data_IF_139537615782
#
_entry.id   IF_139537615782
#
_cell.length_a   1.000
_cell.length_b   1.000
_cell.length_c   1.000
_cell.angle_alpha   90.00
_cell.angle_beta   90.00
_cell.angle_gamma   90.00
#
_symmetry.space_group_name_H-M   'P 1'
#
loop_
_entity.id
_entity.type
_entity.pdbx_description
1 polymer ?
#
# COMPACT_ATOMS: atom_id res chain seq x y z
N UNK A 1 7.22 -14.92 9.25
CA UNK A 1 7.88 -16.30 9.17
C UNK A 1 8.10 -17.12 7.95
N UNK A 2 7.08 -17.49 7.50
CA UNK A 2 7.26 -18.16 6.74
C UNK A 2 7.65 -17.46 5.07
N UNK A 3 7.53 -16.50 4.94
CA UNK A 3 7.69 -15.51 3.22
C UNK A 3 8.93 -14.92 3.94
N UNK A 4 9.95 -14.41 4.68
CA UNK A 4 10.97 -14.27 5.15
C UNK A 4 11.90 -15.42 4.94
N UNK A 5 11.55 -16.52 5.36
CA UNK A 5 12.24 -17.13 4.65
C UNK A 5 12.43 -18.02 3.43
N UNK A 6 11.23 -17.51 2.58
CA UNK A 6 11.25 -17.73 1.22
C UNK A 6 12.07 -16.37 0.53
N UNK A 7 12.27 -15.43 1.22
CA UNK A 7 12.87 -14.43 0.95
C UNK A 7 14.13 -14.90 1.05
N UNK A 8 14.79 -14.88 2.38
CA UNK A 8 15.74 -15.46 1.98
C UNK A 8 16.51 -16.60 1.43
N UNK A 9 15.82 -17.52 1.22
CA UNK A 9 16.54 -18.71 -0.16
C UNK A 9 16.31 -18.41 -1.34
N UNK A 10 15.71 -16.95 -1.20
CA UNK A 10 16.04 -16.19 -3.02
C UNK A 10 14.56 -16.96 -3.80
N UNK A 11 13.50 -17.41 -3.12
CA UNK A 11 12.27 -18.02 -3.94
C UNK A 11 11.57 -16.75 -4.32
N UNK A 12 11.70 -15.80 -3.61
CA UNK A 12 10.74 -14.69 -3.86
C UNK A 12 11.68 -13.64 -3.32
N UNK A 13 11.16 -12.46 -4.56
CA UNK A 13 12.33 -11.11 -3.85
C UNK A 13 10.85 -10.35 -3.12
N UNK A 14 9.35 -10.35 -3.72
CA UNK A 14 8.72 -9.38 -3.11
C UNK A 14 7.46 -10.27 -2.27
N UNK A 15 7.47 -9.43 -1.11
CA UNK A 15 6.41 -9.83 -0.17
C UNK A 15 5.32 -9.78 -0.61
N UNK A 16 4.57 -8.92 -1.70
CA UNK A 16 3.66 -8.87 -2.51
C UNK A 16 3.72 -9.98 -3.46
N UNK A 17 2.11 -10.48 -3.51
CA UNK A 17 1.84 -11.21 -4.83
C UNK A 17 2.10 -11.05 -6.16
N UNK A 18 1.44 -9.59 -6.25
CA UNK A 18 1.64 -9.29 -7.43
C UNK A 18 2.84 -8.63 -8.43
N UNK A 19 3.40 -8.34 -7.17
CA UNK A 19 4.54 -7.76 -7.10
C UNK A 19 5.88 -8.79 -8.34
N UNK A 20 5.51 -10.26 -7.29
CA UNK A 20 6.01 -11.36 -7.52
C UNK A 20 5.79 -12.24 -8.66
N UNK A 21 4.79 -11.67 -9.31
CA UNK A 21 3.75 -12.38 -10.53
C UNK A 21 4.38 -11.21 -11.69
N UNK A 22 4.70 -10.15 -11.75
CA UNK A 22 5.00 -8.97 -12.55
C UNK A 22 6.71 -9.67 -12.54
N UNK A 23 7.51 -9.87 -11.67
CA UNK A 23 8.52 -10.02 -11.70
C UNK A 23 9.26 -11.24 -12.40
N UNK A 24 8.24 -12.52 -12.42
CA UNK A 24 8.14 -13.77 -12.83
C UNK A 24 7.65 -13.72 -14.35
N UNK A 25 7.31 -12.89 -14.89
CA UNK A 25 6.78 -12.45 -16.03
C UNK A 25 5.11 -12.71 -16.24
N UNK A 26 3.97 -13.37 -15.38
CA UNK A 26 2.72 -13.64 -15.80
C UNK A 26 2.11 -12.50 -15.87
N UNK A 27 2.33 -11.31 -16.03
CA UNK A 27 2.06 -10.46 -16.62
C UNK A 27 1.99 -9.98 -18.42
N UNK A 28 3.70 -10.91 -18.79
CA UNK A 28 4.37 -10.06 -19.61
C UNK A 28 2.96 -10.23 -20.98
N UNK A 29 1.96 -11.42 -21.27
CA UNK A 29 1.05 -11.92 -22.09
C UNK A 29 -0.25 -11.20 -22.04
N UNK A 30 -0.29 -10.14 -20.70
CA UNK A 30 -1.90 -9.78 -20.48
C UNK A 30 -1.67 -8.31 -21.06
N UNK A 31 -2.95 -8.16 -21.81
CA UNK A 31 -2.78 -6.74 -22.11
C UNK A 31 -3.56 -5.97 -21.03
N UNK A 32 -4.64 -6.62 -20.46
CA UNK A 32 -5.42 -5.70 -19.26
C UNK A 32 -5.79 -6.82 -18.21
N UNK A 33 -6.09 -5.70 -17.01
CA UNK A 33 -6.10 -6.58 -15.37
C UNK A 33 -7.66 -6.30 -14.88
N UNK A 34 -7.95 -7.00 -14.30
CA UNK A 34 -9.30 -6.27 -13.69
C UNK A 34 -9.50 -7.19 -12.20
N UNK A 35 -10.07 -6.74 -11.02
CA UNK A 35 -10.16 -7.48 -10.15
C UNK A 35 -11.13 -5.98 -8.85
N UNK A 36 -12.30 -6.80 -8.27
CA UNK A 36 -12.96 -6.43 -6.90
C UNK A 36 -12.42 -6.33 -5.43
N UNK A 37 -12.74 -5.67 -4.88
CA UNK A 37 -13.15 -5.80 -3.40
C UNK A 37 -14.41 -5.67 -2.52
N UNK A 38 -15.06 -6.20 -1.83
CA UNK A 38 -15.97 -5.96 -0.96
C UNK A 38 -15.72 -5.28 0.27
N UNK A 39 -16.37 -4.17 0.44
CA UNK A 39 -16.32 -3.67 1.90
C UNK A 39 -17.88 -2.78 2.00
N UNK A 40 -17.79 -2.21 3.35
CA UNK A 40 -18.84 -1.57 3.86
C UNK A 40 -18.83 -0.04 3.17
N UNK A 41 -19.96 0.00 2.14
CA UNK A 41 -20.39 0.99 1.29
C UNK A 41 -21.29 1.85 2.12
N UNK A 42 -21.58 1.36 3.23
CA UNK A 42 -23.12 2.29 3.78
C UNK A 42 -24.56 1.89 2.96
N UNK A 43 -25.24 3.05 2.56
CA UNK A 43 -26.24 2.75 1.81
C UNK A 43 -25.85 2.65 0.47
N UNK A 44 -24.49 2.71 0.03
CA UNK A 44 -24.19 2.67 -1.41
C UNK A 44 -23.95 1.16 -2.15
N UNK A 45 -23.90 1.00 -3.36
CA UNK A 45 -23.59 -0.52 -3.49
C UNK A 45 -22.31 -0.67 -3.90
N UNK A 46 -21.86 0.35 -4.82
CA UNK A 46 -20.33 0.07 -5.35
C UNK A 46 -19.66 1.72 -5.25
N UNK A 47 -18.67 0.88 -5.36
CA UNK A 47 -17.53 2.50 -5.52
C UNK A 47 -16.51 2.24 -6.40
N UNK A 48 -16.66 3.12 -7.65
CA UNK A 48 -16.27 2.99 -8.84
C UNK A 48 -14.98 3.71 -9.02
N UNK A 49 -13.92 3.61 -9.78
CA UNK A 49 -12.37 4.47 -9.85
C UNK A 49 -11.92 4.97 -8.57
N UNK A 50 -11.20 3.87 -7.20
CA UNK A 50 -11.02 4.34 -6.57
C UNK A 50 -9.80 4.38 -6.72
N UNK A 51 -8.62 5.06 -5.63
CA UNK A 51 -7.50 5.72 -6.02
C UNK A 51 -6.96 5.10 -4.63
N UNK A 52 -5.86 4.16 -4.12
CA UNK A 52 -5.06 4.21 -2.78
C UNK A 52 -3.95 4.42 -2.61
N UNK A 53 -3.06 4.39 -1.31
CA UNK A 53 -1.82 4.69 -1.12
C UNK A 53 -1.23 4.13 -1.58
N UNK A 54 0.24 4.29 -1.95
CA UNK A 54 1.08 3.13 -1.85
C UNK A 54 1.91 3.19 -1.03
N UNK A 55 2.69 2.31 -0.15
CA UNK A 55 4.19 2.53 0.88
C UNK A 55 5.13 2.16 0.49
N UNK A 56 6.14 2.22 1.51
CA UNK A 56 7.68 2.27 1.51
C UNK A 56 7.29 1.51 3.20
N UNK A 57 7.99 0.05 3.28
CA UNK A 57 8.09 -0.70 4.93
C UNK A 57 9.74 -0.26 4.71
N UNK A 58 9.39 -0.11 6.24
CA UNK A 58 10.88 0.17 7.29
C UNK A 58 10.69 -1.03 8.26
N UNK A 59 12.40 -1.24 8.16
CA UNK A 59 12.86 -2.06 9.12
C UNK A 59 13.77 -1.13 9.90
N UNK A 60 13.87 -0.73 11.32
CA UNK A 60 14.74 0.33 11.79
C UNK A 60 15.41 -0.41 13.12
N UNK A 61 16.57 0.14 13.16
CA UNK A 61 17.74 -0.42 14.24
C UNK A 61 18.47 0.54 14.95
N UNK A 62 17.89 1.06 16.39
CA UNK A 62 19.00 1.86 16.92
C UNK A 62 19.85 0.89 17.93
N UNK A 63 20.96 1.72 17.56
CA UNK A 63 22.13 0.80 18.09
C UNK A 63 22.89 1.64 18.79
N UNK A 64 22.84 1.43 19.96
CA UNK A 64 23.99 2.32 21.35
C UNK A 64 24.57 1.59 22.39
N UNK A 65 24.46 1.72 23.39
CA UNK A 65 25.64 0.75 24.27
C UNK A 65 25.45 0.77 25.59
N UNK A 66 25.42 -0.58 26.29
CA UNK A 66 25.18 -0.95 27.36
C UNK A 66 25.67 -0.10 28.62
N UNK A 67 25.24 -0.05 29.76
CA UNK A 67 25.44 0.25 30.85
C UNK A 67 25.01 -0.12 31.90
N UNK A 68 25.40 0.01 33.35
CA UNK A 68 24.37 -0.15 34.27
C UNK A 68 23.13 1.45 35.00
N UNK A 69 22.20 1.13 34.44
CA UNK A 69 21.22 2.04 34.09
C UNK A 69 21.41 2.82 35.88
N UNK A 70 21.41 2.44 36.92
CA UNK A 70 21.50 2.74 38.27
C UNK A 70 22.64 3.55 38.18
N UNK A 71 23.87 2.82 38.28
CA UNK A 71 25.22 3.28 38.71
C UNK A 71 26.16 3.51 37.91
N UNK A 72 26.09 3.88 37.10
CA UNK A 72 26.68 4.29 35.59
C UNK A 72 26.19 4.86 34.03
N UNK A 73 24.81 5.00 34.40
CA UNK A 73 24.07 5.25 32.97
C UNK A 73 24.95 6.03 31.74
N UNK A 74 25.66 6.92 32.47
CA UNK A 74 26.61 8.31 31.41
C UNK A 74 27.39 7.45 30.99
N UNK A 75 27.95 5.88 31.37
CA UNK A 75 28.87 5.25 30.22
C UNK A 75 28.07 4.59 28.72
N UNK A 76 26.61 4.71 28.73
CA UNK A 76 26.17 4.09 28.17
C UNK A 76 25.21 4.87 26.88
N UNK A 77 24.65 4.71 26.10
CA UNK A 77 23.92 5.39 24.33
C UNK A 77 22.71 4.30 24.54
N UNK A 78 22.24 5.42 24.82
CA UNK A 78 20.46 4.85 25.33
C UNK A 78 19.50 4.68 24.07
N UNK A 79 19.60 3.62 23.22
CA UNK A 79 18.81 3.26 21.71
C UNK A 79 17.39 3.43 21.69
N UNK A 80 16.43 3.59 23.45
CA UNK A 80 15.52 3.74 23.12
C UNK A 80 14.94 5.07 23.22
N UNK A 81 15.90 6.05 24.08
CA UNK A 81 15.70 7.75 24.03
C UNK A 81 16.40 7.87 22.28
N UNK A 82 17.05 7.05 21.59
CA UNK A 82 16.95 7.49 20.00
C UNK A 82 15.91 7.09 19.54
N UNK A 83 15.11 5.99 19.53
CA UNK A 83 13.64 5.69 18.70
C UNK A 83 12.89 6.66 19.08
N UNK A 84 12.54 6.69 20.63
CA UNK A 84 11.71 8.17 20.89
C UNK A 84 11.73 8.93 20.61
N UNK A 85 13.03 9.89 20.60
CA UNK A 85 13.12 11.33 19.74
C UNK A 85 13.12 10.86 18.07
N UNK A 86 13.29 9.88 17.33
CA UNK A 86 13.13 10.03 16.25
C UNK A 86 12.03 9.83 15.83
N UNK A 87 10.62 8.62 16.43
CA UNK A 87 9.61 9.28 16.39
C UNK A 87 8.78 10.39 16.74
N UNK A 88 9.11 11.42 17.30
CA UNK A 88 9.09 12.82 17.66
C UNK A 88 9.36 13.59 16.30
N UNK A 89 10.79 13.48 15.73
CA UNK A 89 10.75 14.08 14.87
C UNK A 89 10.27 13.72 13.50
N UNK A 90 9.72 12.74 13.30
CA UNK A 90 8.67 12.43 12.38
C UNK A 90 7.40 13.12 12.63
N UNK A 91 7.14 13.17 13.41
CA UNK A 91 5.52 13.70 14.40
C UNK A 91 5.60 15.23 13.89
N UNK A 92 7.15 15.66 14.17
CA UNK A 92 7.00 17.86 13.78
C UNK A 92 7.03 17.27 12.17
N UNK A 93 7.72 16.53 11.72
CA UNK A 93 7.68 17.02 10.15
C UNK A 93 6.26 17.03 9.53
N UNK A 94 4.80 16.61 10.11
CA UNK A 94 3.59 16.48 9.56
C UNK A 94 3.33 17.79 9.08
N UNK A 95 3.66 18.94 9.73
CA UNK A 95 3.27 20.27 8.79
C UNK A 95 3.80 20.23 7.72
N UNK A 96 4.64 19.33 7.59
CA UNK A 96 5.60 19.63 5.73
C UNK A 96 4.78 18.80 4.89
N UNK A 97 3.83 17.85 5.16
CA UNK A 97 3.58 17.23 4.54
C UNK A 97 1.95 17.63 3.65
N UNK A 98 1.78 18.04 1.80
CA UNK A 98 0.76 18.14 1.55
C UNK A 98 -0.92 17.58 2.10
N UNK A 99 -1.62 18.25 2.24
CA UNK A 99 -3.11 17.36 2.78
C UNK A 99 -3.63 16.08 1.62
N UNK A 100 -3.17 16.90 0.47
CA UNK A 100 -3.83 15.98 -0.50
C UNK A 100 -2.70 14.53 -1.15
N UNK A 101 -1.93 15.32 -0.12
CA UNK A 101 -0.72 13.91 -0.28
C UNK A 101 -0.76 12.59 0.43
N UNK A 102 -1.93 12.46 1.58
CA UNK A 102 -2.25 11.82 2.14
C UNK A 102 -1.02 11.10 3.38
N UNK A 103 -0.42 11.98 3.49
CA UNK A 103 0.74 11.00 4.33
C UNK A 103 0.41 10.48 5.42
N UNK A 104 0.90 8.76 5.47
CA UNK A 104 0.73 8.24 7.04
C UNK A 104 2.02 8.02 7.45
N UNK A 105 2.74 7.94 8.56
CA UNK A 105 3.56 7.19 8.90
C UNK A 105 3.06 6.58 10.40
N UNK A 106 3.19 5.42 10.82
CA UNK A 106 2.62 4.09 11.92
C UNK A 106 4.04 3.45 12.22
N UNK A 107 4.53 3.56 12.72
CA UNK A 107 5.61 3.02 13.60
C UNK A 107 5.35 1.75 14.67
N UNK A 108 5.98 0.69 14.78
CA UNK A 108 5.61 -0.08 16.25
C UNK A 108 7.21 -0.51 16.87
N UNK A 109 6.81 -0.33 18.27
CA UNK A 109 8.44 -0.87 18.83
C UNK A 109 8.31 -2.20 18.75
N UNK A 110 9.42 -2.81 18.13
CA UNK A 110 9.24 -4.36 18.59
C UNK A 110 10.40 -5.28 18.93
N UNK A 111 11.39 -4.00 19.64
CA UNK A 111 12.39 -4.51 20.96
C UNK A 111 12.35 -2.99 21.36
N UNK A 112 12.27 -3.03 23.05
CA UNK A 112 12.47 -1.45 23.55
C UNK A 112 13.50 -1.69 24.62
N UNK A 113 14.24 -2.39 24.20
CA UNK A 113 15.77 -3.04 25.53
C UNK A 113 15.43 -4.46 25.85
N UNK A 114 16.24 -5.23 26.90
CA UNK A 114 16.02 -6.74 27.60
C UNK A 114 15.86 -6.48 28.29
N UNK A 115 16.35 -5.37 29.62
CA UNK A 115 16.64 -5.97 30.98
C UNK A 115 15.91 -4.59 31.51
N UNK A 116 15.98 -4.07 32.85
CA UNK A 116 15.23 -2.85 33.31
C UNK A 116 16.55 -1.70 33.69
N UNK A 117 17.34 -3.10 34.47
CA UNK A 117 18.70 -2.65 35.19
C UNK A 117 19.54 -2.04 33.99
N UNK A 118 19.68 -2.55 32.07
CA UNK A 118 20.62 -2.15 31.59
C UNK A 118 20.16 -0.68 30.68
N UNK A 119 21.38 0.02 30.54
CA UNK A 119 20.84 0.70 29.44
C UNK A 119 20.74 0.21 27.99
N UNK A 120 19.09 0.37 27.21
CA UNK A 120 18.91 -0.16 26.19
C UNK A 120 19.98 0.15 24.91
N UNK A 121 20.44 -1.06 24.21
CA UNK A 121 22.00 -0.58 23.40
C UNK A 121 21.14 -1.07 21.70
N UNK A 122 20.37 -2.07 21.76
CA UNK A 122 19.44 -2.82 20.61
C UNK A 122 17.93 -2.70 20.53
N UNK A 123 17.44 -1.59 20.25
CA UNK A 123 16.17 -1.19 20.00
C UNK A 123 15.57 -1.15 18.43
N UNK A 124 14.68 -2.45 18.37
CA UNK A 124 14.04 -2.47 16.84
C UNK A 124 12.50 -1.82 16.47
N UNK A 125 12.57 -0.92 15.32
CA UNK A 125 11.50 -0.34 15.00
C UNK A 125 10.96 -0.95 13.51
N UNK A 126 9.76 -1.07 13.27
CA UNK A 126 9.09 -1.38 12.25
C UNK A 126 8.08 -0.54 11.74
N UNK A 127 7.86 0.03 10.19
CA UNK A 127 6.69 1.09 10.02
C UNK A 127 6.45 1.11 8.50
N UNK A 128 5.49 1.90 8.51
CA UNK A 128 5.42 2.22 7.10
C UNK A 128 4.91 3.26 6.69
N UNK A 129 5.41 4.46 5.64
CA UNK A 129 5.54 5.42 5.29
C UNK A 129 4.28 5.59 4.08
N UNK A 130 3.49 5.72 3.78
CA UNK A 130 2.34 5.92 3.11
C UNK A 130 2.01 7.07 2.38
N UNK A 131 1.92 7.22 1.44
CA UNK A 131 1.20 8.57 0.29
C UNK A 131 0.60 8.18 -0.82
N UNK A 132 -0.33 9.08 -1.45
CA UNK A 132 -0.82 9.55 -2.45
C UNK A 132 -0.40 9.01 -4.11
N UNK A 133 1.08 9.48 -3.93
CA UNK A 133 1.45 9.22 -5.33
C UNK A 133 2.87 8.61 -4.98
N UNK A 134 3.61 7.99 -5.94
CA UNK A 134 4.91 7.93 -6.13
C UNK A 134 5.83 9.24 -5.72
N UNK A 135 6.21 10.57 -6.12
CA UNK A 135 6.19 11.47 -5.97
C UNK A 135 6.57 11.93 -4.40
N UNK A 136 5.47 11.69 -3.85
CA UNK A 136 4.94 12.08 -2.58
C UNK A 136 5.09 10.98 -1.66
N UNK A 137 5.12 9.91 -1.68
CA UNK A 137 5.79 8.51 -1.31
C UNK A 137 7.28 8.61 -1.09
N UNK A 138 7.94 9.21 -2.23
CA UNK A 138 9.26 9.56 -1.75
C UNK A 138 9.91 10.61 -1.09
N UNK A 139 9.23 11.65 -1.24
CA UNK A 139 9.79 12.77 -0.72
C UNK A 139 9.45 12.38 1.16
N UNK A 140 7.92 12.26 1.59
CA UNK A 140 7.96 11.52 2.81
C UNK A 140 8.86 10.56 3.20
N UNK A 141 9.23 9.46 1.79
CA UNK A 141 10.17 8.66 2.82
C UNK A 141 11.70 9.54 3.01
N UNK A 142 12.04 10.22 2.61
CA UNK A 142 13.29 11.14 2.42
C UNK A 142 13.43 11.94 4.06
N UNK A 143 12.11 12.28 4.11
CA UNK A 143 12.17 13.07 5.46
C UNK A 143 11.57 12.50 6.41
N UNK A 144 11.24 11.18 6.52
CA UNK A 144 10.74 10.39 7.92
C UNK A 144 12.52 9.99 8.30
N UNK A 145 13.19 9.26 7.13
CA UNK A 145 14.48 8.75 6.68
C UNK A 145 15.01 10.03 7.86
N UNK A 146 15.16 11.32 7.53
CA UNK A 146 15.98 12.25 8.16
C UNK A 146 15.68 12.71 9.43
N UNK A 147 14.94 12.34 9.97
CA UNK A 147 13.82 12.68 11.41
C UNK A 147 14.44 11.10 12.04
N UNK A 148 14.30 10.26 11.32
CA UNK A 148 14.86 8.84 11.99
C UNK A 148 16.49 9.35 12.43
N UNK A 149 17.40 9.52 11.46
CA UNK A 149 18.72 9.42 11.40
C UNK A 149 19.39 10.83 12.67
N UNK A 150 18.28 12.04 12.55
CA UNK A 150 18.79 13.00 13.71
C UNK A 150 18.10 12.42 15.38
N UNK A 151 17.65 11.80 15.16
CA UNK A 151 17.15 11.09 16.51
C UNK A 151 17.95 10.23 17.25
N UNK A 152 18.68 9.78 16.14
CA UNK A 152 19.70 8.32 16.60
C UNK A 152 20.94 9.59 16.89
N UNK A 153 21.36 10.50 15.91
CA UNK A 153 22.13 11.20 16.00
C UNK A 153 22.24 12.49 17.66
N UNK A 154 20.92 12.51 17.89
CA UNK A 154 20.90 13.56 19.25
C UNK A 154 21.24 13.12 20.61
N UNK A 155 21.30 11.48 20.34
CA UNK A 155 22.25 10.93 21.34
C UNK A 155 23.36 10.28 21.34
N UNK A 156 23.68 10.08 20.34
CA UNK A 156 25.34 9.46 19.99
C UNK A 156 25.22 7.92 19.12
N UNK A 157 23.85 7.40 19.42
CA UNK A 157 23.58 6.07 18.39
C UNK A 157 23.67 6.15 17.41
N UNK A 158 23.89 4.82 16.61
CA UNK A 158 24.17 4.87 15.36
C UNK A 158 22.77 4.06 15.17
N UNK A 159 22.41 4.34 13.88
CA UNK A 159 20.77 3.87 13.02
C UNK A 159 21.19 2.83 11.93
N UNK A 160 20.56 1.80 11.46
CA UNK A 160 20.35 0.80 10.53
C UNK A 160 19.12 1.07 9.96
N UNK A 161 18.67 1.49 8.65
CA UNK A 161 17.55 1.92 8.45
C UNK A 161 17.45 0.86 7.05
N UNK A 162 16.98 -0.11 6.97
CA UNK A 162 16.09 -1.05 5.79
C UNK A 162 15.07 -0.45 4.75
N UNK A 163 15.03 -0.42 4.13
CA UNK A 163 13.25 -0.35 3.30
C UNK A 163 13.42 -1.37 2.62
N UNK A 164 11.82 -1.32 2.49
CA UNK A 164 11.39 -2.69 2.38
C UNK A 164 10.45 -2.03 0.89
N UNK A 165 10.51 -2.92 -0.35
CA UNK A 165 9.58 -2.42 -1.14
C UNK A 165 7.99 -2.77 -0.87
N UNK A 166 6.96 -1.66 -0.81
CA UNK A 166 5.91 -1.67 -0.41
C UNK A 166 4.88 -2.13 -1.62
N UNK A 167 3.76 -1.28 -1.56
CA UNK A 167 2.84 -1.38 -2.80
C UNK A 167 2.99 0.23 -3.47
N UNK A 168 2.75 0.11 -4.51
CA UNK A 168 2.33 1.54 -5.13
C UNK A 168 0.77 2.09 -5.11
N UNK A 169 1.18 3.01 -5.55
CA UNK A 169 -0.56 3.64 -5.58
C UNK A 169 -1.76 3.24 -6.51
N UNK A 170 -2.76 2.75 -6.37
CA UNK A 170 -3.87 2.21 -7.39
C UNK A 170 -3.67 3.78 -8.08
N UNK A 171 -3.41 3.79 -9.93
CA UNK A 171 -3.97 4.48 -10.73
C UNK A 171 -5.61 4.07 -11.08
N UNK A 172 -6.16 5.32 -11.11
CA UNK A 172 -7.74 5.09 -12.53
C UNK A 172 -7.22 5.34 -13.59
N UNK A 173 -8.14 4.36 -14.36
CA UNK A 173 -8.11 4.42 -15.94
C UNK A 173 -9.51 4.60 -16.71
N UNK A 174 -9.68 5.68 -16.67
CA UNK A 174 -10.85 6.35 -17.15
C UNK A 174 -11.73 5.43 -18.18
N UNK A 175 -11.13 5.02 -19.33
CA UNK A 175 -11.83 4.57 -20.56
C UNK A 175 -12.14 2.61 -19.76
N UNK A 176 -11.30 2.67 -18.79
CA UNK A 176 -12.21 0.70 -18.54
C UNK A 176 -12.94 1.24 -17.41
N UNK A 177 -13.09 2.10 -16.66
CA UNK A 177 -14.50 2.94 -15.77
C UNK A 177 -15.57 2.84 -16.77
N UNK A 178 -15.68 3.49 -17.61
CA UNK A 178 -16.79 4.06 -18.57
C UNK A 178 -17.37 2.66 -18.65
N UNK A 179 -16.27 1.51 -19.11
CA UNK A 179 -17.23 0.46 -19.70
C UNK A 179 -17.75 -0.33 -18.62
N UNK A 180 -17.19 -0.56 -16.98
CA UNK A 180 -17.77 -0.82 -16.26
C UNK A 180 -19.06 0.47 -15.82
N UNK A 181 -19.06 1.29 -15.89
CA UNK A 181 -19.93 1.81 -15.48
C UNK A 181 -21.20 1.61 -16.06
N UNK A 182 -21.51 1.57 -17.70
CA UNK A 182 -22.32 1.05 -18.49
C UNK A 182 -22.83 -0.24 -18.16
N UNK A 183 -21.82 -1.03 -17.58
CA UNK A 183 -22.27 -1.91 -16.96
C UNK A 183 -23.07 -2.60 -15.93
N UNK A 184 -22.58 -1.29 -14.99
CA UNK A 184 -23.65 -1.30 -13.64
C UNK A 184 -24.70 -0.50 -13.81
N UNK A 185 -25.01 0.14 -15.04
CA UNK A 185 -26.40 0.67 -15.18
C UNK A 185 -27.07 -0.34 -15.68
N UNK A 186 -26.29 -1.55 -16.91
CA UNK A 186 -27.41 -2.72 -17.27
C UNK A 186 -28.00 -3.39 -16.40
N UNK A 187 -27.13 -3.82 -15.31
CA UNK A 187 -27.48 -4.97 -14.08
C UNK A 187 -28.51 -4.09 -13.05
N UNK A 188 -28.88 -2.67 -13.32
CA UNK A 188 -29.81 -2.05 -12.53
C UNK A 188 -29.44 -0.96 -11.47
N UNK A 189 -27.71 -0.86 -11.38
CA UNK A 189 -27.68 0.09 -10.54
C UNK A 189 -27.76 1.60 -11.40
N UNK A 190 -28.32 2.49 -10.55
CA UNK A 190 -28.38 4.01 -10.92
C UNK A 190 -27.18 4.99 -10.24
N UNK A 191 -27.06 6.34 -10.61
CA UNK A 191 -26.24 7.10 -9.77
C UNK A 191 -26.27 6.81 -8.08
N UNK A 192 -27.46 7.07 -7.85
CA UNK A 192 -27.90 7.04 -6.19
C UNK A 192 -27.29 5.84 -5.82
N UNK A 193 -27.04 4.51 -6.43
CA UNK A 193 -25.92 3.10 -5.92
C UNK A 193 -24.24 3.32 -5.86
N UNK A 194 -23.85 4.25 -6.48
CA UNK A 194 -22.63 4.73 -7.03
C UNK A 194 -21.93 5.33 -6.45
N UNK A 195 -20.93 5.44 -5.69
CA UNK A 195 -19.64 6.10 -5.46
C UNK A 195 -18.59 6.68 -6.59
N UNK A 196 -18.61 7.92 -7.07
CA UNK A 196 -17.45 7.62 -8.02
C UNK A 196 -16.14 8.56 -7.24
N UNK A 197 -15.29 7.97 -7.51
CA UNK A 197 -14.40 8.30 -6.81
C UNK A 197 -13.61 7.58 -5.64
N UNK A 198 -12.95 8.16 -4.91
CA UNK A 198 -12.59 8.27 -3.81
C UNK A 198 -11.36 7.66 -2.82
N UNK A 199 -11.09 7.98 -1.90
CA UNK A 199 -9.68 7.78 -1.34
C UNK A 199 -9.64 6.26 -0.55
N UNK A 200 -8.96 5.49 -0.82
CA UNK A 200 -8.93 4.35 0.37
C UNK A 200 -7.53 4.68 0.83
N UNK A 201 -6.84 4.74 1.86
CA UNK A 201 -5.83 5.11 2.40
C UNK A 201 -5.26 4.12 3.12
N UNK A 202 -5.46 2.88 2.36
CA UNK A 202 -5.04 1.58 2.92
C UNK A 202 -4.23 1.34 1.20
N UNK A 203 -3.53 0.41 0.97
CA UNK A 203 -2.73 -0.10 -0.22
C UNK A 203 -3.08 -1.51 -0.59
N UNK A 204 -2.95 -1.58 -1.93
CA UNK A 204 -3.35 -2.65 -2.57
C UNK A 204 -2.42 -3.10 -3.66
N UNK A 205 -1.97 -4.45 -3.60
CA UNK A 205 -0.70 -4.56 -4.77
C UNK A 205 -1.40 -4.96 -6.18
N UNK A 206 -2.24 -4.44 -6.14
CA UNK A 206 -2.84 -4.07 -7.80
C UNK A 206 -2.58 -2.71 -7.99
N UNK A 207 -2.03 -2.60 -7.38
CA UNK A 207 -1.30 -0.68 -7.59
C UNK A 207 -0.41 -0.32 -8.28
N UNK A 208 0.45 -1.82 -8.16
CA UNK A 208 1.89 -2.24 -8.87
C UNK A 208 1.24 -2.29 -10.35
N UNK A 209 0.14 -3.26 -10.63
CA UNK A 209 -0.32 -3.94 -11.90
C UNK A 209 -0.47 -2.06 -12.86
N UNK A 210 -1.07 -1.53 -11.83
CA UNK A 210 -1.87 -0.44 -12.80
C UNK A 210 -1.18 0.67 -13.13
N UNK A 211 0.65 0.88 -12.80
CA UNK A 211 1.32 1.49 -13.63
C UNK A 211 2.06 0.65 -14.83
N UNK A 212 1.59 -0.52 -15.30
CA UNK A 212 1.80 -1.23 -16.78
C UNK A 212 1.32 -1.41 -17.11
N UNK A 213 -0.08 -1.52 -16.79
CA UNK A 213 -1.40 -2.08 -17.89
C UNK A 213 -2.60 -1.35 -17.85
N UNK A 214 -3.64 -1.30 -18.10
CA UNK A 214 -4.70 -1.00 -17.92
C UNK A 214 -5.56 -1.63 -16.80
N UNK A 215 -5.98 -0.77 -15.69
CA UNK A 215 -6.13 -1.83 -14.82
C UNK A 215 -7.77 -1.15 -14.19
N UNK A 216 -8.74 -2.11 -14.04
CA UNK A 216 -10.13 -1.82 -13.47
C UNK A 216 -9.85 -2.39 -11.90
N UNK A 217 -10.84 -1.20 -10.76
CA UNK A 217 -10.91 -1.87 -9.32
C UNK A 217 -12.19 -1.46 -8.46
N UNK A 218 -12.87 -2.05 -9.08
CA UNK A 218 -14.13 -1.48 -8.22
C UNK A 218 -14.48 -2.02 -6.71
N UNK A 219 -15.16 -1.50 -6.09
CA UNK A 219 -15.40 -2.09 -4.88
C UNK A 219 -17.24 -2.33 -4.58
N UNK A 220 -17.31 -3.19 -4.20
CA UNK A 220 -18.61 -3.82 -4.23
C UNK A 220 -18.89 -3.54 -2.48
N UNK A 221 -20.02 -3.18 -2.15
CA UNK A 221 -21.30 -3.02 -1.17
C UNK A 221 -21.33 -5.04 -0.85
N UNK A 222 -22.73 -4.61 0.24
CA UNK A 222 -23.13 -6.17 0.66
C UNK A 222 -22.34 -6.59 1.19
N UNK A 223 -21.35 -6.01 2.33
CA UNK A 223 -20.63 -6.78 3.68
C UNK A 223 -21.14 -5.08 4.55
N UNK A 224 -20.50 -5.44 6.01
CA UNK A 224 -20.91 -4.67 7.01
C UNK A 224 -19.53 -5.25 7.76
N UNK A 225 -19.02 -3.95 8.94
CA UNK A 225 -17.83 -3.64 9.39
C UNK A 225 -16.90 -3.55 8.76
N UNK A 226 -16.06 -3.01 9.71
CA UNK A 226 -14.43 -2.78 8.80
C UNK A 226 -13.99 -3.84 8.55
N UNK A 227 -12.78 -3.32 7.96
CA UNK A 227 -11.98 -4.69 7.41
C UNK A 227 -11.13 -5.03 8.03
N UNK A 228 -10.74 -6.46 8.05
CA UNK A 228 -9.55 -7.22 8.97
C UNK A 228 -10.40 -7.04 10.24
N UNK A 229 -11.53 -6.97 10.95
CA UNK A 229 -12.23 -6.68 12.32
C UNK A 229 -12.61 -8.38 11.95
N UNK A 230 -13.43 -8.44 13.45
CA UNK A 230 -14.45 -9.75 13.80
C UNK A 230 -15.47 -9.56 13.22
N UNK A 231 -16.34 -8.74 13.07
CA UNK A 231 -17.18 -7.65 12.74
C UNK A 231 -17.24 -7.59 10.96
N UNK A 232 -16.69 -8.03 10.71
CA UNK A 232 -16.75 -8.36 8.99
C UNK A 232 -17.79 -9.42 8.78
N UNK A 233 -18.54 -8.73 8.05
CA UNK A 233 -19.50 -10.15 7.59
C UNK A 233 -20.15 -9.83 6.32
N UNK A 234 -20.75 -10.92 5.98
CA UNK A 234 -21.67 -10.82 4.51
C UNK A 234 -23.19 -10.20 5.18
N UNK A 235 -23.60 -9.36 4.53
CA UNK A 235 -25.03 -8.55 4.75
C UNK A 235 -25.98 -8.98 3.57
N UNK A 236 -25.36 -9.36 2.38
CA UNK A 236 -26.11 -8.97 1.11
C UNK A 236 -25.29 -9.61 -0.08
N UNK A 237 -25.85 -11.18 -0.24
CA UNK A 237 -25.23 -11.70 -1.08
C UNK A 237 -25.27 -11.32 -2.33
N UNK A 238 -25.82 -10.70 -3.27
CA UNK A 238 -26.45 -10.20 -4.04
C UNK A 238 -25.24 -8.95 -4.49
N UNK A 239 -25.08 -8.52 -3.60
CA UNK A 239 -24.16 -7.60 -3.63
C UNK A 239 -22.61 -7.75 -3.38
N UNK A 240 -22.41 -9.01 -2.69
CA UNK A 240 -20.95 -9.31 -2.31
C UNK A 240 -20.85 -10.37 -3.20
N UNK A 241 -21.03 -11.34 -4.41
CA UNK A 241 -21.11 -12.00 -5.12
C UNK A 241 -21.58 -11.60 -6.18
N UNK A 242 -22.93 -12.24 -6.41
CA UNK A 242 -23.15 -11.82 -7.39
C UNK A 242 -23.33 -10.63 -8.70
N UNK A 243 -23.32 -9.14 -7.87
CA UNK A 243 -23.51 -7.99 -8.66
C UNK A 243 -21.80 -8.19 -9.31
N UNK A 244 -20.55 -7.78 -8.36
CA UNK A 244 -19.70 -7.81 -9.12
C UNK A 244 -19.02 -9.15 -10.13
N UNK A 245 -19.53 -10.01 -9.80
CA UNK A 245 -19.14 -11.06 -10.60
C UNK A 245 -20.43 -11.03 -12.22
N UNK A 246 -21.36 -10.48 -12.31
CA UNK A 246 -22.01 -9.62 -13.36
C UNK A 246 -21.14 -8.58 -14.19
N UNK A 247 -21.06 -8.07 -13.60
CA UNK A 247 -20.52 -6.39 -13.96
C UNK A 247 -18.69 -6.61 -14.65
N UNK A 248 -18.12 -7.79 -14.37
CA UNK A 248 -16.92 -8.24 -14.55
C UNK A 248 -16.99 -9.06 -15.54
N UNK A 249 -18.10 -9.86 -15.67
CA UNK A 249 -18.31 -10.80 -16.89
C UNK A 249 -18.86 -9.53 -18.35
N UNK A 250 -19.55 -9.15 -17.90
CA UNK A 250 -20.08 -7.66 -19.17
C UNK A 250 -18.96 -7.26 -19.55
N UNK A 251 -18.47 -6.51 -18.84
CA UNK A 251 -17.28 -5.63 -19.02
C UNK A 251 -16.19 -6.56 -19.92
N UNK A 252 -16.27 -8.25 -19.64
CA UNK A 252 -15.30 -8.75 -20.19
C UNK A 252 -15.47 -9.52 -21.54
N UNK A 253 -16.92 -9.21 -21.90
CA UNK A 253 -17.88 -9.07 -23.05
C UNK A 253 -17.43 -8.34 -24.24
N UNK A 254 -17.49 -6.71 -23.67
CA UNK A 254 -18.09 -5.65 -24.14
C UNK A 254 -16.87 -5.24 -24.39
N UNK A 255 -15.47 -5.70 -23.99
CA UNK A 255 -14.20 -5.22 -24.44
C UNK A 255 -13.78 -6.19 -25.21
N UNK A 256 -13.84 -7.64 -25.55
CA UNK A 256 -13.83 -8.55 -26.35
C UNK A 256 -14.58 -8.19 -27.72
N UNK A 257 -16.07 -7.82 -27.24
CA UNK A 257 -17.21 -7.79 -28.60
C UNK A 257 -16.59 -7.29 -29.83
N UNK A 258 -17.41 -7.54 -31.34
CA UNK A 258 -16.88 -6.93 -32.22
C UNK A 258 -15.15 -6.89 -32.63
N UNK A 259 -14.51 -7.73 -32.86
CA UNK A 259 -13.24 -8.20 -32.82
C UNK A 259 -12.37 -7.40 -31.44
N UNK A 260 -12.97 -7.78 -30.03
CA UNK A 260 -11.97 -6.63 -29.36
C UNK A 260 -11.78 -5.06 -29.42
N UNK A 261 -12.52 -4.68 -30.44
CA UNK A 261 -12.45 -3.05 -30.74
C UNK A 261 -12.43 -2.35 -29.55
N UNK A 262 -12.93 -2.08 -28.54
CA UNK A 262 -13.02 -1.39 -27.45
C UNK A 262 -11.65 -1.96 -26.67
N UNK A 263 -11.40 -3.03 -26.39
CA UNK A 263 -10.19 -2.92 -25.45
C UNK A 263 -8.92 -2.82 -26.73
N UNK A 264 -8.84 -2.80 -27.88
CA UNK A 264 -8.08 -2.28 -28.81
C UNK A 264 -7.74 -0.67 -29.11
N UNK A 265 -9.11 0.15 -29.04
CA UNK A 265 -9.33 1.55 -28.58
C UNK A 265 -8.54 1.71 -27.04
N UNK A 266 -8.75 1.52 -26.39
CA UNK A 266 -8.32 1.40 -24.88
C UNK A 266 -6.92 1.34 -25.15
N UNK A 267 -5.97 -0.01 -25.11
CA UNK A 267 -4.95 -0.01 -25.30
C UNK A 267 -4.07 1.04 -26.35
N UNK A 268 -4.66 1.21 -27.53
CA UNK A 268 -4.29 2.67 -28.26
C UNK A 268 -3.47 3.92 -27.42
N UNK A 269 -4.76 3.97 -26.86
CA UNK A 269 -4.82 5.35 -25.63
C UNK A 269 -4.04 5.25 -24.73
N UNK A 270 -3.54 4.10 -24.11
CA UNK A 270 -2.93 3.88 -22.75
C UNK A 270 -1.42 4.01 -23.23
N UNK A 271 -1.10 4.96 -21.76
CA UNK A 271 0.57 5.08 -22.00
C UNK A 271 0.93 4.27 -20.47
N UNK A 272 1.70 3.34 -20.06
CA UNK A 272 2.03 2.65 -19.05
C UNK A 272 3.14 4.18 -18.18
N UNK A 273 2.90 4.10 -16.82
CA UNK A 273 3.49 5.16 -16.17
C UNK A 273 5.30 4.43 -16.39
N UNK A 274 5.16 2.74 -16.02
CA UNK A 274 6.52 2.27 -16.15
C UNK A 274 6.87 1.27 -17.06
N UNK A 275 7.75 0.81 -17.63
CA UNK A 275 7.60 -0.44 -18.86
C UNK A 275 7.82 -1.60 -17.20
N UNK A 276 7.71 -2.95 -17.52
CA UNK A 276 8.23 -3.71 -16.77
C UNK A 276 9.77 -4.04 -16.02
N UNK A 277 10.65 -3.07 -16.97
CA UNK A 277 11.96 -3.14 -16.24
C UNK A 277 12.19 -2.18 -15.84
N UNK A 278 11.63 -0.52 -15.34
CA UNK A 278 11.25 0.77 -15.45
C UNK A 278 11.00 0.26 -13.63
N UNK A 279 9.59 -0.72 -13.97
CA UNK A 279 9.29 -0.58 -12.54
C UNK A 279 10.07 -2.08 -11.74
N UNK A 280 10.46 -2.90 -12.33
CA UNK A 280 11.70 -4.02 -11.55
C UNK A 280 12.85 -2.98 -10.97
N UNK A 281 13.13 -1.84 -11.66
CA UNK A 281 14.43 -1.33 -11.35
C UNK A 281 14.20 -0.08 -10.29
N UNK A 282 13.20 0.57 -10.26
CA UNK A 282 12.32 0.69 -9.22
C UNK A 282 12.16 0.01 -8.08
N UNK A 283 11.79 -0.57 -7.87
CA UNK A 283 11.02 -1.56 -6.91
C UNK A 283 12.72 -2.52 -6.27
#
# INVERSE_FOLDING_TARGET
AYRSQLKKEGHIKYFGGKQELIRKGAFDDVDMAMMFHVLDTGDKKVLTGPVSNGFIGKEVKFIGKEAHAGSAPYEGINALNAAMLAINNVHAQRETFKEADRVRFHPIITKGGDIVNVVPADVRMESYVRARTIDSMIDANAKVNRALMAGAMAVGANIEITELPGYLPILRHDDMEKVLRKNLEYIGLTDNDIIEGGDFTGSFDFGDVSHIIPTLHPMFGGVKGALHTRDYKIDDEEYAYLAPAKAMALTVVDLLFNEAKEAKDILQNFKPVMTKEEYLAFM
#
